data_IF_381599052588
#
_entry.id   IF_381599052588
#
_cell.length_a   1.000
_cell.length_b   1.000
_cell.length_c   1.000
_cell.angle_alpha   90.00
_cell.angle_beta   90.00
_cell.angle_gamma   90.00
#
_symmetry.space_group_name_H-M   'P 1'
#
loop_
_entity.id
_entity.type
_entity.pdbx_description
1 polymer ?
#
# COMPACT_ATOMS: atom_id res chain seq x y z
N UNK A 1 -16.62 -3.21 -0.50
CA UNK A 1 -17.13 -2.12 0.30
C UNK A 1 -18.51 -1.43 0.91
N UNK A 2 -19.22 -2.08 1.17
CA UNK A 2 -20.69 -1.30 1.14
C UNK A 2 -20.37 -0.35 1.82
N UNK A 3 -20.01 -0.38 2.88
CA UNK A 3 -20.06 1.30 4.05
C UNK A 3 -19.21 2.50 3.69
N UNK A 4 -18.52 2.17 2.51
CA UNK A 4 -17.94 3.46 2.10
C UNK A 4 -18.83 3.75 0.77
N UNK A 5 -19.34 2.47 0.23
CA UNK A 5 -21.01 3.44 -0.76
C UNK A 5 -21.80 4.16 0.29
N UNK A 6 -22.31 3.67 1.28
CA UNK A 6 -23.09 3.85 1.68
C UNK A 6 -22.72 5.48 2.45
N UNK A 7 -21.58 5.39 2.98
CA UNK A 7 -21.17 6.93 3.27
C UNK A 7 -21.58 7.28 2.04
N UNK A 8 -20.58 7.46 1.00
CA UNK A 8 -20.38 8.41 -0.27
C UNK A 8 -22.10 9.20 -0.06
N UNK A 9 -22.90 7.85 -0.87
CA UNK A 9 -24.10 8.08 -1.04
C UNK A 9 -25.01 9.29 0.12
N UNK A 10 -24.75 9.25 1.32
CA UNK A 10 -25.09 9.78 2.84
C UNK A 10 -24.56 11.87 2.16
N UNK A 11 -23.03 11.86 2.17
CA UNK A 11 -22.38 12.81 1.71
C UNK A 11 -22.58 13.59 0.71
N UNK A 12 -22.89 13.20 -0.29
CA UNK A 12 -22.54 13.77 -1.87
C UNK A 12 -24.41 14.10 -2.00
N UNK A 13 -25.65 13.15 -0.88
CA UNK A 13 -26.88 13.69 -0.72
C UNK A 13 -26.49 15.16 -0.03
N UNK A 14 -26.27 15.04 1.27
CA UNK A 14 -26.20 16.28 2.37
C UNK A 14 -25.47 17.54 1.64
N UNK A 15 -24.96 17.47 0.33
CA UNK A 15 -23.92 19.00 -0.13
C UNK A 15 -24.79 19.35 -0.90
N UNK A 16 -25.91 18.81 -1.70
CA UNK A 16 -26.78 20.01 -2.54
C UNK A 16 -26.10 20.02 -3.68
N UNK A 17 -25.11 18.93 -4.14
CA UNK A 17 -24.96 19.03 -5.82
C UNK A 17 -25.68 18.31 -6.34
N UNK A 18 -26.56 19.02 -7.21
CA UNK A 18 -27.30 18.18 -8.35
C UNK A 18 -26.06 17.48 -10.14
N UNK A 19 -24.44 17.83 -9.47
CA UNK A 19 -24.27 17.64 -10.62
C UNK A 19 -22.99 16.45 -10.63
N UNK A 20 -23.30 15.95 -9.18
CA UNK A 20 -22.40 14.56 -9.04
C UNK A 20 -22.23 13.19 -9.46
N UNK A 21 -21.64 12.93 -10.12
CA UNK A 21 -21.26 11.53 -10.45
C UNK A 21 -20.67 10.78 -9.32
N UNK A 22 -21.20 9.43 -9.24
CA UNK A 22 -21.10 8.77 -7.96
C UNK A 22 -19.36 8.45 -8.42
N UNK A 23 -18.24 8.88 -6.87
CA UNK A 23 -17.58 8.21 -7.34
C UNK A 23 -17.26 6.90 -7.17
N UNK A 24 -16.70 6.59 -8.14
CA UNK A 24 -16.29 4.80 -8.69
C UNK A 24 -14.81 4.46 -8.15
N UNK A 25 -14.88 3.64 -7.02
CA UNK A 25 -14.11 2.35 -6.13
C UNK A 25 -13.65 1.67 -7.01
N UNK A 26 -12.30 1.57 -7.55
CA UNK A 26 -12.10 0.98 -8.40
C UNK A 26 -11.62 -0.84 -7.96
N UNK A 27 -12.61 -1.73 -7.49
CA UNK A 27 -12.89 -2.81 -6.65
C UNK A 27 -13.42 -3.78 -7.17
N UNK A 28 -13.63 -5.32 -7.84
CA UNK A 28 -14.36 -6.11 -8.40
C UNK A 28 -15.74 -5.93 -7.63
N UNK A 29 -17.01 -5.71 -8.52
CA UNK A 29 -17.91 -6.42 -7.29
C UNK A 29 -17.63 -7.68 -6.86
N UNK A 30 -18.31 -7.49 -5.46
CA UNK A 30 -18.56 -8.82 -4.59
C UNK A 30 -20.13 -9.00 -4.97
N UNK A 31 -20.73 -10.35 -4.96
CA UNK A 31 -21.82 -10.86 -4.88
C UNK A 31 -22.20 -11.59 -3.96
N UNK A 32 -21.25 -12.02 -2.95
CA UNK A 32 -21.42 -12.44 -1.75
C UNK A 32 -19.99 -12.85 -0.81
N UNK A 33 -20.02 -12.73 0.31
CA UNK A 33 -18.72 -12.77 0.86
C UNK A 33 -19.56 -13.16 2.07
N UNK A 34 -19.11 -14.60 2.69
CA UNK A 34 -19.42 -15.38 4.23
C UNK A 34 -18.32 -15.46 5.15
N UNK A 35 -17.95 -15.29 5.96
CA UNK A 35 -17.32 -16.04 7.24
C UNK A 35 -18.10 -16.71 8.30
N UNK A 36 -17.43 -17.94 8.80
CA UNK A 36 -17.77 -18.94 9.94
C UNK A 36 -16.76 -18.50 10.59
N UNK A 37 -16.33 -18.33 11.56
CA UNK A 37 -15.24 -18.19 12.73
C UNK A 37 -14.88 -19.89 13.24
N UNK A 38 -13.84 -19.89 13.52
CA UNK A 38 -13.69 -21.31 14.03
C UNK A 38 -14.08 -21.19 15.87
N UNK A 39 -14.90 -22.48 15.93
CA UNK A 39 -15.57 -22.78 17.40
C UNK A 39 -14.65 -23.52 17.92
N UNK A 40 -13.66 -22.99 19.47
CA UNK A 40 -12.76 -23.87 20.23
C UNK A 40 -13.68 -24.31 21.02
N UNK A 41 -15.09 -24.65 20.97
CA UNK A 41 -15.77 -25.26 22.13
C UNK A 41 -15.37 -26.99 22.14
N UNK A 42 -14.90 -27.47 23.15
CA UNK A 42 -14.50 -28.87 23.78
C UNK A 42 -15.42 -30.00 22.88
N UNK A 43 -16.73 -29.73 22.52
CA UNK A 43 -17.81 -30.50 21.87
C UNK A 43 -17.70 -30.89 20.44
N UNK A 44 -17.03 -29.91 19.86
CA UNK A 44 -17.23 -30.16 18.54
C UNK A 44 -16.05 -29.23 17.80
N UNK A 45 -15.03 -29.10 17.14
CA UNK A 45 -13.83 -27.75 16.94
C UNK A 45 -14.37 -27.82 15.17
N UNK A 46 -15.10 -26.68 14.85
CA UNK A 46 -15.03 -26.32 13.76
C UNK A 46 -13.97 -25.45 12.98
N UNK A 47 -13.72 -25.64 11.49
CA UNK A 47 -12.42 -25.06 11.46
C UNK A 47 -13.05 -23.77 10.28
N UNK A 48 -12.61 -22.41 10.45
CA UNK A 48 -12.95 -21.19 10.23
C UNK A 48 -13.48 -21.78 8.90
N UNK A 49 -14.07 -21.27 8.10
CA UNK A 49 -14.71 -21.11 6.70
C UNK A 49 -15.04 -19.75 6.00
N UNK A 50 -14.75 -19.33 4.92
CA UNK A 50 -15.11 -18.63 4.25
C UNK A 50 -15.10 -18.40 2.56
N UNK A 51 -16.48 -17.61 2.50
CA UNK A 51 -16.73 -17.30 0.97
C UNK A 51 -16.67 -16.55 0.44
N UNK A 52 -16.06 -16.31 -0.55
CA UNK A 52 -15.64 -15.28 -1.67
C UNK A 52 -16.21 -15.20 -2.98
N UNK A 53 -17.25 -14.29 -3.16
CA UNK A 53 -17.83 -14.90 -4.96
C UNK A 53 -17.75 -13.03 -5.58
N UNK A 54 -16.73 -12.72 -6.52
CA UNK A 54 -16.36 -11.86 -6.61
C UNK A 54 -16.95 -11.94 -8.58
N UNK A 55 -16.71 -10.91 -8.75
CA UNK A 55 -17.16 -10.44 -10.60
C UNK A 55 -15.90 -11.19 -11.40
N UNK A 56 -15.92 -11.89 -12.37
CA UNK A 56 -14.95 -12.21 -12.91
C UNK A 56 -14.43 -11.01 -14.18
N UNK A 57 -13.24 -10.55 -13.80
CA UNK A 57 -12.95 -9.42 -14.39
C UNK A 57 -12.36 -10.48 -16.28
N UNK A 58 -12.15 -11.18 -16.19
CA UNK A 58 -11.46 -11.65 -17.37
C UNK A 58 -11.93 -11.40 -18.90
N UNK A 59 -14.07 -11.35 -18.27
CA UNK A 59 -14.56 -11.07 -19.74
C UNK A 59 -14.57 -9.82 -20.51
N UNK A 60 -13.86 -9.01 -19.48
CA UNK A 60 -14.24 -7.30 -19.63
C UNK A 60 -12.56 -6.80 -19.99
N UNK A 61 -12.04 -7.82 -20.96
CA UNK A 61 -10.44 -7.65 -21.08
C UNK A 61 -9.94 -6.95 -20.42
N UNK A 62 -9.83 -6.85 -18.78
CA UNK A 62 -8.78 -6.50 -17.85
C UNK A 62 -7.36 -7.44 -17.53
N UNK A 63 -6.26 -7.21 -17.44
CA UNK A 63 -5.12 -7.76 -17.89
C UNK A 63 -4.05 -7.45 -16.74
N UNK A 64 -3.64 -8.30 -16.11
CA UNK A 64 -2.65 -8.11 -15.74
C UNK A 64 -1.19 -7.83 -16.28
N UNK A 65 -0.19 -7.14 -15.86
CA UNK A 65 0.89 -6.73 -16.37
C UNK A 65 1.70 -7.74 -15.82
N UNK A 66 2.65 -8.25 -16.93
CA UNK A 66 4.07 -8.68 -16.19
C UNK A 66 5.35 -8.08 -15.59
N UNK A 67 5.47 -8.70 -14.11
CA UNK A 67 6.12 -7.80 -13.01
C UNK A 67 7.45 -7.42 -13.71
N UNK A 68 8.21 -8.21 -14.37
CA UNK A 68 9.51 -8.03 -15.06
C UNK A 68 9.38 -6.68 -15.82
N UNK A 69 8.33 -6.93 -16.79
CA UNK A 69 8.11 -5.81 -17.22
C UNK A 69 7.75 -4.33 -17.07
N UNK A 70 7.25 -4.18 -15.50
CA UNK A 70 7.01 -3.73 -14.95
C UNK A 70 5.67 -2.14 -15.07
N UNK A 71 5.57 -1.29 -14.59
CA UNK A 71 4.13 -0.22 -15.02
C UNK A 71 4.46 0.46 -15.81
N UNK A 72 3.97 0.93 -16.42
CA UNK A 72 3.81 2.25 -17.75
C UNK A 72 3.40 3.39 -16.28
N UNK A 73 3.74 4.61 -17.54
CA UNK A 73 3.84 5.91 -16.74
C UNK A 73 1.93 5.90 -16.85
N UNK A 74 0.92 5.63 -17.66
CA UNK A 74 -0.21 6.01 -17.59
C UNK A 74 -0.83 4.88 -16.98
N UNK A 75 -0.31 3.75 -16.58
CA UNK A 75 -0.62 2.44 -15.62
C UNK A 75 -0.41 2.84 -13.74
N UNK A 76 0.05 3.10 -13.83
CA UNK A 76 1.14 3.92 -12.66
C UNK A 76 -0.29 4.94 -12.10
N UNK A 77 -0.08 6.35 -13.07
CA UNK A 77 -1.67 6.83 -12.84
C UNK A 77 -2.34 6.69 -12.09
N UNK A 78 -3.12 6.19 -13.27
CA UNK A 78 -4.76 5.60 -12.94
C UNK A 78 -4.49 4.60 -11.87
N UNK A 79 -3.41 4.25 -11.23
CA UNK A 79 -3.57 2.95 -10.05
C UNK A 79 -3.56 3.89 -8.89
N UNK A 80 -2.72 4.96 -8.90
CA UNK A 80 -2.23 5.67 -7.60
C UNK A 80 -3.90 6.70 -7.42
N UNK A 81 -4.39 7.23 -8.79
CA UNK A 81 -6.08 7.54 -8.82
C UNK A 81 -7.30 6.30 -7.88
N UNK A 82 -6.95 5.49 -8.24
CA UNK A 82 -7.78 4.34 -8.27
C UNK A 82 -7.79 3.96 -6.45
N UNK A 83 -6.59 3.84 -5.94
CA UNK A 83 -5.89 3.71 -4.21
C UNK A 83 -6.31 5.22 -3.86
N UNK A 84 -6.31 6.54 -4.22
CA UNK A 84 -6.06 7.71 -3.52
C UNK A 84 -8.06 7.82 -3.56
N UNK A 85 -8.31 7.13 -4.60
CA UNK A 85 -10.15 7.51 -4.10
C UNK A 85 -10.37 6.62 -3.08
N UNK A 86 -10.15 5.46 -2.97
CA UNK A 86 -10.67 3.87 -1.56
C UNK A 86 -9.83 4.77 0.07
N UNK A 87 -8.67 5.51 -0.20
CA UNK A 87 -7.98 6.13 0.69
C UNK A 87 -9.15 7.75 0.88
N UNK A 88 -9.51 8.29 0.14
CA UNK A 88 -10.11 9.12 0.86
C UNK A 88 -11.68 8.73 1.61
N UNK A 89 -12.02 7.58 1.05
CA UNK A 89 -13.58 7.28 1.52
C UNK A 89 -13.27 7.33 2.79
N UNK A 90 -12.12 6.32 3.06
CA UNK A 90 -12.14 5.94 4.36
C UNK A 90 -11.22 7.17 5.62
N UNK A 91 -10.74 8.23 5.01
CA UNK A 91 -10.07 8.99 5.73
C UNK A 91 -11.78 10.12 6.33
N UNK A 92 -12.32 10.52 4.92
CA UNK A 92 -13.62 11.13 5.36
C UNK A 92 -14.47 10.38 6.05
N UNK A 93 -14.55 9.30 6.20
CA UNK A 93 -15.69 8.45 6.99
C UNK A 93 -15.18 8.57 8.31
N UNK A 94 -14.20 8.24 8.96
CA UNK A 94 -13.12 8.62 10.43
C UNK A 94 -13.26 9.43 10.38
N UNK A 95 -13.72 11.00 9.98
CA UNK A 95 -13.23 12.44 10.21
C UNK A 95 -14.80 12.68 10.21
N UNK A 96 -15.23 12.67 9.62
CA UNK A 96 -16.89 12.93 9.59
C UNK A 96 -17.76 11.88 10.59
N UNK A 97 -17.70 10.71 10.73
CA UNK A 97 -17.92 9.91 12.00
C UNK A 97 -17.81 10.47 12.87
N UNK A 98 -16.45 9.73 13.44
CA UNK A 98 -15.76 10.51 14.42
C UNK A 98 -15.24 9.36 14.99
N UNK A 99 -14.86 8.54 14.23
CA UNK A 99 -14.92 6.82 14.82
C UNK A 99 -13.58 6.43 14.10
N UNK A 100 -12.95 5.86 14.89
CA UNK A 100 -11.59 5.12 14.41
C UNK A 100 -11.83 3.56 13.99
N UNK A 101 -11.47 3.46 12.58
CA UNK A 101 -11.95 2.64 11.55
C UNK A 101 -11.34 1.31 11.81
N UNK A 102 -10.05 1.18 12.74
CA UNK A 102 -9.77 0.04 13.71
C UNK A 102 -10.85 -0.59 14.69
N UNK A 103 -11.73 0.01 15.23
CA UNK A 103 -12.32 -0.37 16.44
C UNK A 103 -13.73 -0.49 15.79
N UNK A 104 -13.97 0.18 14.41
CA UNK A 104 -15.03 0.05 13.75
C UNK A 104 -14.65 -1.33 13.06
N UNK A 105 -13.56 -1.79 12.44
CA UNK A 105 -13.55 -3.00 11.36
C UNK A 105 -12.56 -3.72 12.50
N UNK A 106 -12.80 -4.73 13.36
CA UNK A 106 -11.73 -5.29 14.08
C UNK A 106 -11.08 -6.29 13.62
N UNK A 107 -11.53 -6.77 12.42
CA UNK A 107 -11.55 -7.78 11.57
C UNK A 107 -10.07 -7.16 10.61
N UNK A 108 -9.73 -6.10 10.57
CA UNK A 108 -8.58 -5.62 9.75
C UNK A 108 -7.42 -6.66 10.48
N UNK A 109 -6.60 -6.36 8.85
CA UNK A 109 -5.30 -6.93 9.57
C UNK A 109 -4.46 -6.32 10.80
N UNK A 110 -4.21 -6.94 11.73
CA UNK A 110 -3.77 -6.02 12.98
C UNK A 110 -2.35 -6.07 13.15
N UNK A 111 -1.85 -4.38 13.55
CA UNK A 111 -0.81 -4.33 13.35
C UNK A 111 0.64 -5.27 13.66
N UNK A 112 0.60 -5.94 14.62
CA UNK A 112 1.13 -6.69 15.85
C UNK A 112 1.56 -8.30 14.82
N UNK A 113 0.04 -8.74 14.25
CA UNK A 113 0.08 -9.60 12.89
C UNK A 113 0.73 -9.44 11.89
N UNK A 114 0.23 -7.88 11.64
CA UNK A 114 1.13 -7.78 10.14
C UNK A 114 2.60 -7.86 10.26
N UNK A 115 3.14 -6.95 11.82
CA UNK A 115 4.56 -7.04 11.86
C UNK A 115 5.01 -8.80 11.62
N UNK A 116 4.58 -9.35 12.32
CA UNK A 116 5.13 -10.43 12.99
C UNK A 116 5.14 -11.19 11.69
N UNK A 117 3.94 -10.82 10.26
CA UNK A 117 4.28 -11.69 8.90
C UNK A 117 5.00 -11.34 8.09
N UNK A 118 5.36 -9.54 8.80
CA UNK A 118 6.64 -8.98 7.92
C UNK A 118 8.10 -9.17 7.84
N UNK A 119 7.62 -9.45 9.40
CA UNK A 119 9.31 -10.19 9.75
C UNK A 119 9.85 -11.69 9.51
N UNK A 120 8.81 -12.29 9.37
CA UNK A 120 8.94 -13.85 8.90
C UNK A 120 9.00 -13.81 7.33
N UNK A 121 9.19 -12.69 6.54
CA UNK A 121 9.06 -12.73 4.88
C UNK A 121 10.47 -12.68 4.73
N UNK A 122 10.76 -10.89 5.99
CA UNK A 122 12.13 -10.58 6.47
C UNK A 122 13.04 -11.57 6.28
N UNK A 123 13.55 -11.84 6.95
CA UNK A 123 14.27 -13.44 7.48
C UNK A 123 14.22 -14.73 6.38
N UNK A 124 13.39 -14.49 6.13
CA UNK A 124 13.54 -16.00 4.66
C UNK A 124 14.28 -15.06 3.35
N UNK A 125 14.08 -13.79 3.18
CA UNK A 125 14.63 -13.31 2.03
C UNK A 125 15.74 -12.98 1.85
N UNK A 126 16.12 -12.06 3.19
CA UNK A 126 17.12 -11.29 3.55
C UNK A 126 18.82 -12.32 3.27
N UNK A 127 18.80 -13.58 3.54
CA UNK A 127 19.66 -14.31 3.29
C UNK A 127 20.09 -14.34 1.88
N UNK A 128 18.66 -14.89 1.41
CA UNK A 128 18.94 -15.07 -0.21
C UNK A 128 19.80 -13.41 -0.75
N UNK A 129 19.01 -12.65 -0.22
CA UNK A 129 19.67 -11.12 -1.13
C UNK A 129 20.67 -10.55 -0.61
N UNK A 130 21.54 -11.14 0.45
CA UNK A 130 22.37 -11.36 0.69
C UNK A 130 23.63 -11.88 0.10
N UNK A 131 23.39 -12.96 0.02
CA UNK A 131 23.82 -13.68 -0.76
C UNK A 131 24.45 -13.58 -2.27
N UNK A 132 23.31 -13.24 -3.16
CA UNK A 132 23.39 -12.02 -4.06
C UNK A 132 24.06 -11.04 -4.54
N UNK A 133 23.90 -10.23 -2.94
CA UNK A 133 24.68 -9.19 -2.96
C UNK A 133 26.04 -8.98 -2.90
N UNK A 134 26.56 -10.30 -1.93
CA UNK A 134 28.28 -10.63 -1.86
C UNK A 134 28.36 -11.16 -3.30
N UNK A 135 27.78 -11.77 -4.12
CA UNK A 135 28.56 -12.14 -5.32
C UNK A 135 28.15 -11.03 -6.66
N UNK A 136 27.88 -9.70 -5.60
CA UNK A 136 27.98 -8.86 -7.33
C UNK A 136 28.41 -7.27 -6.87
N UNK A 137 30.09 -7.35 -7.45
CA UNK A 137 30.77 -6.25 -6.76
C UNK A 137 30.15 -4.27 -7.14
N UNK A 138 30.67 -4.32 -6.08
CA UNK A 138 30.36 -2.60 -5.67
C UNK A 138 28.83 -2.73 -4.76
N UNK A 139 28.07 -3.40 -4.35
CA UNK A 139 27.19 -3.60 -3.10
C UNK A 139 27.54 -3.97 -1.88
N UNK A 140 28.50 -3.79 -1.38
CA UNK A 140 29.50 -4.35 -0.23
C UNK A 140 28.59 -3.18 0.82
N UNK A 141 28.64 -2.16 0.62
CA UNK A 141 28.53 -1.04 1.77
C UNK A 141 26.63 -1.14 1.88
N UNK A 142 26.03 -1.32 0.39
CA UNK A 142 24.69 -1.90 0.69
C UNK A 142 24.44 -2.95 1.89
N UNK A 143 25.03 -4.16 1.09
CA UNK A 143 24.81 -5.04 1.99
C UNK A 143 25.44 -4.99 3.51
N UNK A 144 26.48 -3.99 4.17
CA UNK A 144 27.05 -3.51 5.55
C UNK A 144 25.73 -3.26 5.79
N UNK A 145 24.86 -1.72 5.17
CA UNK A 145 24.01 -1.41 5.76
C UNK A 145 22.73 -2.10 5.69
N UNK A 146 22.35 -3.12 5.00
CA UNK A 146 21.24 -4.02 5.61
C UNK A 146 21.53 -4.86 6.62
N UNK A 147 22.71 -5.28 6.63
CA UNK A 147 23.28 -6.43 7.82
C UNK A 147 23.24 -5.75 9.44
N UNK A 148 23.52 -3.96 8.89
CA UNK A 148 23.13 -3.52 10.24
C UNK A 148 21.52 -2.89 10.73
N UNK A 149 21.39 -2.91 10.03
CA UNK A 149 19.45 -3.03 10.13
C UNK A 149 19.05 -4.30 10.72
N UNK A 150 19.39 -5.35 10.31
CA UNK A 150 18.78 -6.52 10.21
C UNK A 150 17.81 -6.94 11.65
N UNK A 151 18.62 -7.06 13.21
CA UNK A 151 18.58 -6.65 14.28
C UNK A 151 17.25 -5.80 14.83
N UNK A 152 17.04 -4.96 13.73
CA UNK A 152 15.89 -4.19 14.31
C UNK A 152 14.60 -3.72 13.30
N UNK A 153 15.07 -4.98 12.43
CA UNK A 153 13.46 -4.95 11.42
C UNK A 153 12.30 -5.25 12.17
N UNK A 154 12.19 -6.58 12.90
CA UNK A 154 10.69 -6.22 13.38
C UNK A 154 10.21 -4.98 14.13
N UNK A 155 11.41 -4.13 14.89
CA UNK A 155 10.55 -2.85 15.19
C UNK A 155 10.50 -2.03 14.62
N UNK A 156 11.22 -1.58 13.37
CA UNK A 156 10.90 -0.49 12.16
C UNK A 156 9.86 -0.82 11.81
N UNK A 157 9.27 -2.09 11.38
CA UNK A 157 7.95 -2.70 10.50
C UNK A 157 6.94 -2.31 11.88
N UNK A 158 6.86 -2.75 12.76
CA UNK A 158 6.19 -2.37 13.86
C UNK A 158 5.74 -0.53 13.99
N UNK A 159 6.62 0.50 13.78
CA UNK A 159 6.97 1.31 13.79
C UNK A 159 6.04 2.38 12.38
N UNK A 160 6.60 1.44 11.46
CA UNK A 160 6.18 2.33 10.19
C UNK A 160 4.98 1.73 9.41
N UNK A 161 4.52 0.38 10.12
CA UNK A 161 2.78 0.33 9.66
C UNK A 161 1.61 0.65 11.23
N UNK A 162 2.61 1.02 11.93
CA UNK A 162 1.75 1.67 13.01
C UNK A 162 0.65 3.06 12.87
N UNK A 163 -0.38 3.07 12.82
CA UNK A 163 -1.18 4.07 12.49
C UNK A 163 -0.23 5.45 12.80
N UNK A 164 -0.98 6.16 12.24
CA UNK A 164 0.28 8.29 12.42
C UNK A 164 -1.06 9.05 11.78
N UNK A 165 -1.06 10.15 13.30
CA UNK A 165 -2.37 11.23 12.43
C UNK A 165 -1.61 11.74 11.97
N UNK A 166 -2.55 12.80 10.81
CA UNK A 166 -3.71 12.96 11.00
C UNK A 166 -4.40 11.58 9.43
N UNK A 167 -3.54 11.47 8.93
CA UNK A 167 -4.06 10.82 7.68
C UNK A 167 -3.83 9.27 8.23
N UNK A 168 -3.75 8.33 8.88
CA UNK A 168 -4.17 7.27 9.26
C UNK A 168 -5.72 6.90 8.74
N UNK A 169 -6.00 5.85 8.01
CA UNK A 169 -6.68 5.50 7.21
C UNK A 169 -6.65 3.97 6.73
N UNK A 170 -7.68 3.54 6.02
CA UNK A 170 -7.69 1.92 5.48
C UNK A 170 -6.60 2.30 4.29
N UNK A 171 -5.44 0.83 4.84
CA UNK A 171 -4.65 0.91 3.20
C UNK A 171 -4.69 -0.37 2.79
N UNK A 172 -4.82 -0.71 1.74
CA UNK A 172 -4.35 -2.40 1.16
C UNK A 172 -3.59 -3.00 1.58
N UNK A 173 -2.01 -2.34 1.66
CA UNK A 173 -1.11 -2.87 2.66
C UNK A 173 -0.46 -3.89 1.75
N UNK A 174 -0.73 -4.13 0.55
CA UNK A 174 -0.26 -5.44 -0.32
C UNK A 174 -0.28 -4.61 -1.86
N UNK A 175 -0.21 -3.48 -2.07
CA UNK A 175 -0.44 -2.70 -3.26
C UNK A 175 0.94 -2.71 -4.18
N UNK A 176 0.80 -3.54 -5.39
CA UNK A 176 1.65 -3.49 -5.84
C UNK A 176 0.97 -4.24 -7.28
N UNK A 177 2.16 -4.54 -8.08
CA UNK A 177 1.55 -4.58 -9.80
C UNK A 177 0.74 -5.46 -10.12
N UNK A 178 1.01 -6.83 -9.25
CA UNK A 178 0.18 -8.29 -9.25
C UNK A 178 -1.60 -7.79 -8.98
N UNK A 179 -1.76 -7.05 -7.96
CA UNK A 179 -2.58 -7.15 -7.40
C UNK A 179 -3.50 -5.98 -8.48
N UNK A 180 -2.81 -5.37 -9.64
CA UNK A 180 -3.69 -4.38 -10.08
C UNK A 180 -3.91 -4.86 -11.91
N UNK A 181 -5.28 -5.00 -12.01
CA UNK A 181 -5.69 -4.97 -13.48
C UNK A 181 -5.58 -3.86 -14.44
N UNK A 182 -5.55 -3.68 -15.42
CA UNK A 182 -5.99 -2.63 -16.03
C UNK A 182 -6.50 -3.19 -17.42
N UNK A 183 -7.11 -2.49 -18.09
CA UNK A 183 -8.28 -2.38 -19.45
C UNK A 183 -8.12 -1.15 -19.98
N UNK A 184 -8.01 -1.11 -21.54
CA UNK A 184 -8.69 0.29 -22.13
C UNK A 184 -10.00 0.04 -22.05
N UNK A 185 -10.29 1.71 -21.40
CA UNK A 185 -12.03 1.81 -21.51
C UNK A 185 -12.44 2.83 -21.92
N UNK A 186 -13.67 2.80 -22.80
CA UNK A 186 -14.08 4.79 -23.92
C UNK A 186 -13.91 5.67 -23.29
N UNK A 187 -12.98 6.57 -22.20
CA UNK A 187 -12.30 7.09 -21.23
C UNK A 187 -11.52 7.22 -21.02
N UNK A 188 -10.94 5.93 -21.63
CA UNK A 188 -9.02 5.87 -21.33
C UNK A 188 -8.82 4.53 -20.36
N UNK A 189 -7.66 4.44 -19.79
CA UNK A 189 -6.87 3.31 -19.32
C UNK A 189 -7.73 3.28 -17.94
N UNK A 190 -8.30 2.11 -17.46
CA UNK A 190 -8.94 1.65 -16.45
C UNK A 190 -8.04 0.76 -15.20
N UNK A 191 -8.61 1.07 -13.75
CA UNK A 191 -7.47 0.39 -13.22
C UNK A 191 -8.51 0.03 -12.42
N UNK A 192 -8.14 -1.73 -11.63
CA UNK A 192 -8.87 -2.51 -11.20
C UNK A 192 -7.95 -3.22 -9.87
N UNK A 193 -8.38 -2.87 -8.40
CA UNK A 193 -7.29 -3.13 -7.36
C UNK A 193 -7.92 -4.61 -6.74
N UNK A 194 -7.21 -5.87 -6.67
CA UNK A 194 -7.73 -7.06 -6.30
C UNK A 194 -6.69 -7.70 -4.92
N UNK A 195 -7.39 -7.93 -4.24
CA UNK A 195 -6.26 -9.28 -3.36
C UNK A 195 -6.14 -8.24 -1.80
N UNK A 196 -7.66 -8.03 -0.82
CA UNK A 196 -7.42 -6.94 0.10
C UNK A 196 -7.24 -7.74 1.28
N UNK A 197 -6.56 -9.07 0.86
CA UNK A 197 -6.36 -10.10 2.35
C UNK A 197 -5.51 -9.59 3.61
N UNK A 198 -4.34 -8.45 2.85
CA UNK A 198 -3.96 -7.63 4.07
C UNK A 198 -4.08 -6.27 4.15
N UNK A 199 -5.59 -6.32 4.50
CA UNK A 199 -5.88 -4.87 4.61
C UNK A 199 -6.46 -4.43 5.94
N UNK A 200 -5.68 -3.31 6.14
CA UNK A 200 -5.00 -2.82 7.26
C UNK A 200 -5.81 -1.48 7.86
N UNK A 201 -5.35 -0.99 8.88
CA UNK A 201 -5.58 0.70 9.34
C UNK A 201 -4.04 1.32 9.54
N UNK A 202 -3.58 1.91 8.50
CA UNK A 202 -1.94 2.27 8.65
C UNK A 202 -2.43 3.92 7.76
N UNK A 203 -0.75 4.06 7.65
CA UNK A 203 -0.39 5.08 6.96
C UNK A 203 -0.60 5.25 5.48
N UNK A 204 -1.38 6.36 4.45
CA UNK A 204 -1.61 5.88 3.32
C UNK A 204 -0.30 6.11 2.16
N UNK A 205 0.80 6.66 2.60
CA UNK A 205 2.30 6.51 1.98
C UNK A 205 2.76 4.71 2.30
N UNK A 206 2.47 4.50 2.37
CA UNK A 206 3.09 2.70 2.44
C UNK A 206 2.41 1.81 1.36
N UNK A 207 1.02 2.00 0.72
CA UNK A 207 1.01 1.87 -0.15
C UNK A 207 2.03 2.34 -1.94
N UNK A 208 1.44 3.72 -1.68
CA UNK A 208 2.26 4.30 -2.59
C UNK A 208 3.66 3.74 -2.49
N UNK A 209 4.34 3.86 -1.67
CA UNK A 209 5.95 3.50 -1.66
C UNK A 209 5.80 2.03 -2.33
N UNK A 210 5.19 0.97 -1.64
CA UNK A 210 4.69 -0.01 -2.10
C UNK A 210 4.81 -0.52 -3.77
N UNK A 211 4.10 0.71 -4.38
CA UNK A 211 3.82 0.43 -5.85
C UNK A 211 5.53 0.73 -5.98
N UNK A 212 5.35 2.31 -5.85
CA UNK A 212 6.68 2.81 -6.48
C UNK A 212 7.61 2.04 -6.36
N UNK A 213 8.09 1.62 -5.41
CA UNK A 213 9.34 0.93 -5.14
C UNK A 213 9.61 -0.29 -5.36
N UNK A 214 8.42 -1.38 -5.52
CA UNK A 214 8.38 -2.66 -6.11
C UNK A 214 7.85 -2.61 -7.99
N UNK A 215 6.86 -2.07 -8.41
CA UNK A 215 6.48 -2.52 -9.24
C UNK A 215 6.72 -1.40 -10.91
N UNK A 216 7.66 -0.22 -10.48
CA UNK A 216 7.88 0.74 -12.03
C UNK A 216 9.46 0.37 -12.40
N UNK A 217 9.70 0.55 -13.51
CA UNK A 217 11.36 0.19 -14.02
C UNK A 217 11.82 1.67 -13.95
N UNK A 218 13.10 1.20 -13.44
CA UNK A 218 14.39 1.89 -12.65
C UNK A 218 14.13 3.71 -13.01
N UNK A 219 14.00 4.13 -14.15
CA UNK A 219 14.56 5.23 -14.87
C UNK A 219 12.54 5.88 -14.87
N UNK A 220 11.25 5.29 -15.02
CA UNK A 220 10.23 5.58 -14.55
C UNK A 220 10.38 6.23 -12.88
N UNK A 221 10.65 5.36 -12.38
CA UNK A 221 10.00 5.88 -10.94
C UNK A 221 11.64 6.76 -11.02
N UNK A 222 13.00 7.01 -10.82
CA UNK A 222 14.05 8.13 -10.79
C UNK A 222 13.37 9.44 -11.29
N UNK A 223 12.50 9.30 -12.57
CA UNK A 223 12.01 10.76 -13.06
C UNK A 223 11.11 10.77 -13.19
N UNK A 224 10.18 10.31 -12.53
CA UNK A 224 8.44 10.50 -12.46
C UNK A 224 7.72 10.45 -10.17
N UNK A 225 8.82 10.25 -9.70
CA UNK A 225 8.42 10.08 -8.39
C UNK A 225 7.51 11.05 -8.01
N UNK A 226 7.80 12.16 -7.93
CA UNK A 226 7.21 13.58 -7.22
C UNK A 226 5.99 13.55 -8.36
N UNK A 227 5.97 13.68 -9.45
CA UNK A 227 4.92 13.64 -9.99
C UNK A 227 3.79 12.75 -9.72
N UNK A 228 4.27 11.43 -9.30
CA UNK A 228 3.29 10.45 -9.25
C UNK A 228 2.51 10.75 -7.80
N UNK A 229 3.58 11.45 -6.91
CA UNK A 229 2.96 11.52 -5.02
C UNK A 229 2.06 12.59 -5.78
N UNK A 230 2.29 13.90 -6.55
CA UNK A 230 1.71 14.78 -6.82
C UNK A 230 0.15 14.81 -7.33
N UNK A 231 -0.19 13.52 -8.45
CA UNK A 231 -0.95 12.59 -8.68
C UNK A 231 -1.56 12.35 -7.45
N UNK A 232 -0.96 11.33 -6.64
CA UNK A 232 -1.80 10.83 -5.55
C UNK A 232 -2.75 11.48 -4.79
N UNK A 233 -1.93 12.82 -4.72
CA UNK A 233 -2.30 14.30 -3.69
C UNK A 233 -3.12 15.12 -4.09
N UNK A 234 -3.65 15.03 -4.91
CA UNK A 234 -4.47 15.60 -6.06
C UNK A 234 -5.79 14.95 -6.06
N UNK A 235 -6.01 13.74 -6.30
CA UNK A 235 -6.92 12.38 -6.14
C UNK A 235 -7.22 12.67 -4.94
N UNK A 236 -6.61 12.27 -4.11
CA UNK A 236 -6.87 12.45 -2.23
C UNK A 236 -7.87 13.37 -2.01
N UNK A 237 -7.09 14.42 -2.37
CA UNK A 237 -7.64 15.66 -1.78
C UNK A 237 -9.02 16.29 -2.53
N UNK A 238 -9.00 15.66 -3.93
CA UNK A 238 -10.37 16.50 -4.67
C UNK A 238 -11.44 15.62 -4.04
N UNK A 239 -10.95 14.12 -3.81
CA UNK A 239 -12.01 12.71 -3.43
C UNK A 239 -12.50 13.20 -1.80
N UNK A 240 -11.52 13.45 -1.13
CA UNK A 240 -12.31 13.86 0.30
C UNK A 240 -12.61 15.25 0.46
N UNK A 241 -12.59 16.42 -0.60
CA UNK A 241 -13.51 17.56 -0.55
C UNK A 241 -14.78 17.23 -0.85
N UNK A 242 -15.05 16.48 -1.82
CA UNK A 242 -16.29 15.88 -2.64
C UNK A 242 -17.18 15.09 -1.37
N UNK A 243 -16.19 14.68 -0.53
CA UNK A 243 -16.95 14.09 0.94
C UNK A 243 -16.98 14.40 2.21
N UNK A 244 -16.94 15.80 1.86
CA UNK A 244 -16.91 16.55 3.30
C UNK A 244 -15.75 17.56 4.17
N UNK A 245 -14.23 17.16 3.58
CA UNK A 245 -13.23 17.13 4.26
C UNK A 245 -12.35 17.48 3.62
N UNK A 246 -11.37 18.70 3.83
CA UNK A 246 -10.18 19.48 3.20
C UNK A 246 -9.29 19.14 3.99
N UNK A 247 -8.55 18.14 3.17
CA UNK A 247 -7.31 18.10 4.32
C UNK A 247 -6.36 18.96 5.14
N UNK A 248 -6.00 19.78 4.28
CA UNK A 248 -5.31 20.94 4.58
C UNK A 248 -5.97 21.73 5.17
N UNK A 249 -7.24 21.96 5.14
CA UNK A 249 -7.76 23.10 6.01
C UNK A 249 -8.07 22.13 7.71
N UNK A 250 -8.76 21.50 7.22
CA UNK A 250 -9.54 20.50 8.65
C UNK A 250 -8.43 19.69 9.32
N UNK A 251 -7.24 19.13 8.68
CA UNK A 251 -6.69 18.06 9.47
C UNK A 251 -4.83 18.76 9.49
N UNK A 252 -4.71 20.20 8.92
CA UNK A 252 -3.35 20.86 8.96
C UNK A 252 -2.70 19.75 8.30
N UNK A 253 -2.98 19.02 7.28
CA UNK A 253 -1.69 17.96 6.80
C UNK A 253 -1.39 18.57 5.44
N UNK A 254 -0.15 18.46 4.65
CA UNK A 254 -0.07 19.69 3.69
C UNK A 254 1.19 18.31 2.74
N UNK A 255 0.99 18.96 0.82
CA UNK A 255 1.74 17.92 -0.11
C UNK A 255 2.66 17.50 0.65
N UNK A 256 3.68 19.17 1.62
CA UNK A 256 5.16 18.46 2.20
C UNK A 256 5.53 17.11 3.45
N UNK A 257 4.25 17.39 4.31
CA UNK A 257 4.20 16.17 4.95
C UNK A 257 3.89 14.59 4.57
N UNK A 258 3.11 14.71 3.21
CA UNK A 258 2.96 13.38 2.38
C UNK A 258 4.61 13.20 1.95
N UNK A 259 5.53 14.07 1.57
CA UNK A 259 6.72 13.74 0.91
C UNK A 259 7.72 13.27 2.53
N UNK A 260 7.33 13.66 3.18
CA UNK A 260 8.21 13.20 4.66
C UNK A 260 7.80 11.54 4.95
N UNK A 261 6.42 11.62 4.95
CA UNK A 261 5.71 10.58 5.06
C UNK A 261 6.04 8.99 4.50
N UNK A 262 6.29 9.62 2.90
CA UNK A 262 6.16 8.38 1.93
C UNK A 262 7.78 8.34 1.89
N UNK A 263 9.18 9.08 2.47
CA UNK A 263 10.63 8.61 2.56
C UNK A 263 10.71 7.55 3.46
N UNK A 264 9.72 7.79 4.79
CA UNK A 264 9.71 6.87 5.68
C UNK A 264 9.25 5.31 5.36
N UNK A 265 7.73 5.66 4.72
CA UNK A 265 7.29 4.17 3.86
C UNK A 265 8.42 3.42 2.62
N UNK A 266 8.90 4.32 2.07
CA UNK A 266 10.25 3.95 1.22
C UNK A 266 11.03 2.20 1.80
N UNK A 267 11.50 2.40 3.32
CA UNK A 267 11.73 1.32 3.84
C UNK A 267 10.90 0.16 4.54
N UNK A 268 9.52 0.45 4.93
CA UNK A 268 8.90 -0.34 4.43
C UNK A 268 8.68 -1.38 3.17
N UNK A 269 8.16 -0.44 2.10
CA UNK A 269 8.17 -1.05 1.08
C UNK A 269 9.74 -2.13 0.54
N UNK A 270 10.95 -1.75 0.55
CA UNK A 270 12.11 -1.96 0.46
C UNK A 270 11.86 -3.56 1.07
N UNK A 271 11.52 -3.45 2.73
CA UNK A 271 11.75 -4.65 3.52
C UNK A 271 10.88 -5.80 2.95
N UNK A 272 9.78 -5.43 2.32
CA UNK A 272 8.86 -6.25 1.47
C UNK A 272 9.39 -6.77 0.40
N UNK A 273 9.96 -5.87 -0.44
CA UNK A 273 10.47 -6.48 -1.42
C UNK A 273 11.64 -7.43 -1.21
N UNK A 274 12.45 -6.92 -0.47
CA UNK A 274 13.51 -8.38 0.76
C UNK A 274 12.68 -9.34 0.93
N UNK A 275 11.67 -9.97 1.52
CA UNK A 275 10.93 -10.63 1.92
C UNK A 275 10.00 -11.45 0.87
N UNK A 276 10.02 -10.97 -0.33
CA UNK A 276 9.72 -11.79 -1.83
C UNK A 276 10.59 -11.23 -2.72
N UNK A 277 12.11 -11.46 -2.60
CA UNK A 277 13.33 -11.03 -3.33
C UNK A 277 13.28 -12.48 -4.08
N UNK A 278 12.69 -13.57 -3.97
CA UNK A 278 12.48 -14.67 -5.06
C UNK A 278 12.30 -14.16 -6.18
N UNK A 279 10.86 -13.45 -6.13
CA UNK A 279 10.04 -12.65 -7.14
C UNK A 279 11.58 -12.35 -7.99
N UNK A 280 12.19 -11.50 -7.36
CA UNK A 280 13.42 -10.29 -8.32
C UNK A 280 14.81 -11.05 -8.75
N UNK A 281 14.79 -12.02 -8.29
CA UNK A 281 16.21 -12.98 -8.61
C UNK A 281 15.58 -13.80 -9.80
N UNK A 282 16.59 -14.28 -10.54
CA UNK A 282 16.72 -15.18 -11.85
C UNK A 282 16.37 -14.09 -12.89
N UNK A 283 15.57 -13.67 -13.10
CA UNK A 283 15.66 -12.57 -14.43
C UNK A 283 16.66 -11.25 -14.33
N UNK A 284 17.55 -11.20 -15.35
CA UNK A 284 18.50 -9.90 -15.34
C UNK A 284 17.44 -8.77 -15.42
N UNK A 285 16.76 -8.30 -15.75
CA UNK A 285 16.04 -6.38 -15.96
C UNK A 285 15.29 -6.50 -14.22
N UNK A 286 14.95 -7.28 -13.71
CA UNK A 286 14.29 -7.73 -11.81
C UNK A 286 15.36 -7.63 -11.38
N UNK A 287 16.50 -8.57 -11.86
CA UNK A 287 17.57 -8.58 -10.95
C UNK A 287 18.26 -6.49 -10.92
N UNK A 288 18.53 -6.35 -12.21
CA UNK A 288 19.02 -4.81 -12.16
C UNK A 288 17.92 -4.03 -11.39
N UNK A 289 16.85 -4.08 -11.58
CA UNK A 289 15.78 -2.75 -10.72
C UNK A 289 15.85 -3.41 -9.18
N UNK A 290 15.68 -4.29 -8.93
CA UNK A 290 16.58 -4.54 -7.30
C UNK A 290 17.67 -3.68 -7.07
N UNK A 291 19.01 -4.19 -7.50
CA UNK A 291 19.48 -3.16 -7.76
C UNK A 291 19.93 -1.80 -7.63
N UNK A 292 19.08 -1.32 -8.50
CA UNK A 292 19.07 -0.08 -8.62
C UNK A 292 17.89 1.01 -7.74
N UNK A 293 17.41 0.09 -7.36
CA UNK A 293 16.07 0.37 -5.22
C UNK A 293 17.12 0.71 -4.50
N UNK A 294 18.18 -0.73 -4.44
CA UNK A 294 18.83 -0.66 -3.11
C UNK A 294 20.07 0.28 -2.86
N UNK A 295 20.30 1.21 -4.44
CA UNK A 295 21.24 2.30 -5.09
C UNK A 295 20.87 2.91 -4.18
N UNK A 296 19.77 3.53 -4.69
CA UNK A 296 18.95 4.78 -5.09
C UNK A 296 18.15 4.68 -2.97
N UNK A 297 18.10 4.36 -2.46
CA UNK A 297 17.61 4.28 -1.15
C UNK A 297 18.83 4.36 -0.29
N UNK A 298 19.84 3.79 -0.37
CA UNK A 298 20.94 3.80 0.32
C UNK A 298 21.48 5.05 0.22
N UNK A 299 21.78 5.90 -1.13
CA UNK A 299 22.27 7.03 -1.17
C UNK A 299 21.33 8.07 -0.96
N UNK A 300 20.34 8.04 -0.55
CA UNK A 300 19.38 8.98 -0.34
C UNK A 300 19.21 8.79 1.16
N UNK A 301 19.95 7.92 1.72
CA UNK A 301 20.33 7.95 3.50
C UNK A 301 19.40 6.92 3.64
N UNK A 302 18.19 6.14 3.55
CA UNK A 302 16.48 6.00 3.79
C UNK A 302 16.94 4.23 4.61
N UNK A 303 18.50 4.06 4.46
CA UNK A 303 18.80 2.40 4.77
C UNK A 303 19.54 3.03 6.45
N UNK A 304 19.94 4.16 6.19
CA UNK A 304 20.30 4.91 7.77
C UNK A 304 20.05 5.81 8.28
N UNK A 305 18.55 6.21 8.01
CA UNK A 305 17.83 7.94 8.35
C UNK A 305 17.61 7.64 10.05
N UNK A 306 18.39 7.87 11.06
CA UNK A 306 17.82 7.81 12.60
C UNK A 306 16.08 7.94 12.28
N UNK A 307 16.07 9.15 11.69
CA UNK A 307 14.15 9.30 11.53
C UNK A 307 13.06 8.41 11.40
N UNK A 308 13.36 7.48 10.51
CA UNK A 308 13.24 6.21 9.93
C UNK A 308 13.36 5.15 11.53
N UNK A 309 14.66 4.85 11.76
CA UNK A 309 14.78 4.12 12.93
C UNK A 309 14.49 4.75 14.58
N UNK A 310 14.91 5.87 15.06
CA UNK A 310 14.36 6.64 16.46
C UNK A 310 12.95 6.53 16.65
N UNK A 311 11.90 6.51 16.05
CA UNK A 311 10.75 6.77 16.30
C UNK A 311 10.40 5.17 17.25
N UNK A 312 11.46 4.67 17.66
CA UNK A 312 11.93 3.40 17.99
C UNK A 312 12.53 2.93 19.51
N UNK A 313 12.46 4.22 20.30
CA UNK A 313 13.50 4.24 21.19
C UNK A 313 12.69 4.64 22.05
N UNK A 314 11.19 5.27 21.79
CA UNK A 314 10.64 6.31 22.98
C UNK A 314 9.42 5.53 23.40
N UNK A 315 9.53 4.61 23.22
CA UNK A 315 8.17 2.89 23.70
C UNK A 315 8.53 2.47 24.52
N UNK A 316 9.57 2.45 25.16
CA UNK A 316 10.11 1.05 26.01
C UNK A 316 9.67 1.13 27.60
#
# INVERSE_FOLDING_TARGET
MPDLKEFQKKQLASQGNESDEEIVLSVPVCYHAHYTPADESDDNPTTPDSILVLHDLRDYDFRHIKFREGMTYDQTKVALDAIARIHAHSLAMKVVEGEPLSERYPFLFQTAKATDSYQQLVERGLPQLAKFLKSTPGLEEILEALLVLRPRTKHIISALLAPEGPLALITHTDFWCNNLLFKEGPSGLECCILDWQMVTYSRPTNDIALLLVSSLPTELRRKHTETFLDIYWEALNSTTSRLGVDIPKDLGYTREDLNKDYRRSQLLALLLCIGSVDVALGDADTEQRLIDVLKDLHNEGVLTDEIAIANSENDS
#
